data_IF_872367904692
#
_entry.id   IF_872367904692
#
_cell.length_a   1.000
_cell.length_b   1.000
_cell.length_c   1.000
_cell.angle_alpha   90.00
_cell.angle_beta   90.00
_cell.angle_gamma   90.00
#
_symmetry.space_group_name_H-M   'P 1'
#
loop_
_entity.id
_entity.type
_entity.pdbx_description
1 polymer ?
#
# COMPACT_ATOMS: atom_id res chain seq x y z
N UNK A 1 -0.09 14.94 -9.49
CA UNK A 1 -1.43 15.16 -9.41
C UNK A 1 -1.95 14.91 -7.95
N UNK A 2 -2.46 13.73 -8.06
CA UNK A 2 -2.96 12.91 -6.99
C UNK A 2 -2.54 13.47 -5.41
N UNK A 3 -1.01 13.42 -5.20
CA UNK A 3 -0.39 13.87 -4.20
C UNK A 3 -0.88 15.10 -3.65
N UNK A 4 -1.24 16.30 -4.42
CA UNK A 4 -1.48 17.62 -4.58
C UNK A 4 -2.54 17.65 -3.96
N UNK A 5 -3.64 16.87 -4.62
CA UNK A 5 -4.86 17.10 -4.17
C UNK A 5 -4.88 16.96 -2.68
N UNK A 6 -3.90 15.91 -2.05
CA UNK A 6 -4.35 15.11 -0.89
C UNK A 6 -3.33 16.72 0.28
N UNK A 7 -2.51 17.07 -0.24
CA UNK A 7 -1.53 18.08 -0.04
C UNK A 7 -1.88 19.90 0.45
N UNK A 8 -3.26 19.68 -0.74
CA UNK A 8 -4.11 20.43 -0.67
C UNK A 8 -4.97 20.52 0.37
N UNK A 9 -5.51 19.76 0.58
CA UNK A 9 -6.91 19.19 1.70
C UNK A 9 -6.57 19.44 2.64
N UNK A 10 -5.00 18.39 3.15
CA UNK A 10 -4.14 18.46 3.97
C UNK A 10 -4.13 20.38 4.64
N UNK A 11 -3.39 20.92 4.02
CA UNK A 11 -3.40 22.66 3.94
C UNK A 11 -4.81 23.48 4.41
N UNK A 12 -5.64 23.06 3.80
CA UNK A 12 -6.95 23.52 3.80
C UNK A 12 -7.41 23.47 5.73
N UNK A 13 -6.80 22.07 6.31
CA UNK A 13 -6.79 22.28 7.91
C UNK A 13 -5.73 22.61 8.23
N UNK A 14 -5.29 23.23 7.83
CA UNK A 14 -4.27 23.86 9.00
C UNK A 14 -2.43 23.13 8.70
N UNK A 15 -2.45 21.70 8.37
CA UNK A 15 -1.36 21.20 8.16
C UNK A 15 -0.48 21.34 7.13
N UNK A 16 0.89 21.69 7.78
CA UNK A 16 2.03 22.67 6.82
C UNK A 16 2.67 21.11 6.40
N UNK A 17 2.62 20.99 5.33
CA UNK A 17 3.02 19.63 4.82
C UNK A 17 4.56 20.32 4.07
N UNK A 18 5.55 19.95 4.56
CA UNK A 18 7.24 20.18 4.19
C UNK A 18 7.35 19.11 3.26
N UNK A 19 8.04 18.69 1.98
CA UNK A 19 8.47 18.07 1.21
C UNK A 19 9.76 18.11 0.44
N UNK A 20 11.14 17.10 0.67
CA UNK A 20 12.21 16.87 0.35
C UNK A 20 12.74 17.93 1.67
N UNK A 21 12.59 17.15 2.58
CA UNK A 21 12.78 17.94 3.72
C UNK A 21 12.84 16.45 4.63
N UNK A 22 13.93 16.36 5.29
CA UNK A 22 14.59 15.32 6.48
C UNK A 22 14.83 15.88 7.48
N UNK A 23 14.26 15.08 8.74
CA UNK A 23 14.13 15.36 10.34
C UNK A 23 15.76 14.67 10.52
N UNK A 24 16.93 15.12 10.31
CA UNK A 24 18.29 14.73 11.19
C UNK A 24 18.69 14.55 12.70
N UNK A 25 17.91 15.48 13.20
CA UNK A 25 18.17 15.16 14.92
C UNK A 25 16.94 15.54 15.70
N UNK A 26 16.61 15.23 16.87
CA UNK A 26 15.58 15.58 17.78
C UNK A 26 16.03 16.21 19.21
N UNK A 27 15.90 17.23 19.33
CA UNK A 27 16.24 18.18 20.59
C UNK A 27 15.21 18.24 21.60
N UNK A 28 15.67 18.11 23.19
CA UNK A 28 15.40 18.02 24.53
C UNK A 28 15.68 17.25 25.39
N UNK A 29 15.49 17.71 26.64
CA UNK A 29 16.37 16.68 28.08
C UNK A 29 15.49 15.58 27.76
N UNK A 30 14.22 15.65 28.75
CA UNK A 30 13.13 14.52 28.84
C UNK A 30 11.83 14.14 27.72
N UNK A 31 11.82 15.59 27.14
CA UNK A 31 10.40 15.99 26.17
C UNK A 31 11.05 16.42 25.13
N UNK A 32 10.91 15.55 23.72
CA UNK A 32 11.09 16.38 22.31
C UNK A 32 10.61 17.92 22.04
N UNK A 33 11.34 19.10 22.42
CA UNK A 33 11.05 20.12 22.19
C UNK A 33 11.35 20.84 20.63
N UNK A 34 12.12 20.40 20.39
CA UNK A 34 12.85 20.73 18.63
C UNK A 34 13.37 19.55 17.93
N UNK A 35 12.91 19.63 16.13
CA UNK A 35 13.50 18.84 15.50
C UNK A 35 14.81 19.76 14.51
N UNK A 36 15.83 19.43 14.06
CA UNK A 36 16.31 19.54 13.32
C UNK A 36 16.22 19.41 11.87
N UNK A 37 16.19 20.22 10.72
CA UNK A 37 15.87 19.65 9.68
C UNK A 37 17.56 19.47 8.43
N UNK A 38 17.40 18.77 7.47
CA UNK A 38 18.53 18.51 6.80
C UNK A 38 19.02 19.96 5.83
N UNK A 39 17.73 21.03 6.17
CA UNK A 39 18.79 22.43 5.85
C UNK A 39 19.57 23.08 6.62
N UNK A 40 19.22 22.46 8.02
CA UNK A 40 19.71 23.61 9.38
C UNK A 40 18.48 24.55 9.67
N UNK A 41 17.57 24.24 9.37
CA UNK A 41 15.98 24.73 10.38
C UNK A 41 15.71 23.74 11.03
N UNK A 42 15.34 24.95 11.96
CA UNK A 42 15.44 24.34 13.49
C UNK A 42 13.67 24.52 13.51
N UNK A 43 12.91 23.27 13.66
CA UNK A 43 11.45 23.66 14.25
C UNK A 43 11.14 23.32 15.77
N UNK A 44 10.33 24.97 16.54
CA UNK A 44 10.98 24.35 17.94
C UNK A 44 9.33 24.56 18.56
N UNK A 45 9.38 24.77 19.79
CA UNK A 45 7.97 24.37 20.71
C UNK A 45 7.20 23.27 20.28
N UNK A 46 8.03 22.19 20.12
CA UNK A 46 6.93 21.61 20.18
C UNK A 46 6.51 20.45 20.75
N UNK A 47 5.19 20.03 21.07
CA UNK A 47 4.75 18.94 21.81
C UNK A 47 5.02 17.54 22.18
N UNK A 48 4.90 17.29 20.65
CA UNK A 48 4.71 15.73 20.44
C UNK A 48 5.26 15.39 19.05
N UNK A 49 5.94 14.30 18.63
CA UNK A 49 6.48 13.69 17.27
C UNK A 49 5.51 12.55 17.61
N UNK A 50 5.15 12.12 16.18
CA UNK A 50 4.69 11.22 15.93
C UNK A 50 6.06 10.62 14.71
N UNK A 51 6.52 9.50 14.56
CA UNK A 51 7.15 9.40 13.45
C UNK A 51 6.64 7.71 12.72
N UNK A 52 6.44 7.85 11.30
CA UNK A 52 5.73 7.13 10.31
C UNK A 52 6.31 6.63 9.31
N UNK A 53 8.22 6.63 9.64
CA UNK A 53 9.02 6.37 8.44
C UNK A 53 9.60 4.91 7.61
N UNK A 54 9.04 3.82 8.22
CA UNK A 54 8.55 2.56 8.11
C UNK A 54 8.60 1.47 9.18
N UNK A 55 9.14 0.33 8.86
CA UNK A 55 9.01 -0.72 9.80
C UNK A 55 10.17 -1.58 9.30
N UNK A 56 10.12 -2.62 11.02
CA UNK A 56 11.54 -3.12 10.49
C UNK A 56 10.93 -4.46 10.82
N UNK A 57 11.61 -5.85 10.03
CA UNK A 57 10.91 -7.36 10.21
C UNK A 57 11.39 -7.67 11.45
N UNK A 58 10.19 -8.11 12.85
CA UNK A 58 10.72 -8.32 13.77
C UNK A 58 10.45 -9.99 13.29
N UNK A 59 11.42 -10.68 12.43
CA UNK A 59 11.35 -12.10 12.55
C UNK A 59 12.79 -12.66 12.66
N UNK A 60 14.16 -12.17 13.48
CA UNK A 60 14.55 -12.56 13.83
C UNK A 60 14.94 -14.14 14.82
N UNK A 61 13.67 -14.54 15.87
CA UNK A 61 13.29 -15.55 16.43
C UNK A 61 13.44 -16.49 15.70
N UNK A 62 13.18 -17.00 14.34
CA UNK A 62 11.96 -17.86 13.62
C UNK A 62 13.78 -17.92 12.49
N UNK A 63 13.84 -19.58 12.66
CA UNK A 63 15.08 -19.82 11.12
C UNK A 63 14.20 -20.22 9.67
N UNK A 64 13.95 -19.30 9.18
CA UNK A 64 13.61 -19.53 7.90
C UNK A 64 14.35 -19.07 6.93
N UNK A 65 14.14 -19.02 5.37
CA UNK A 65 14.54 -18.16 4.95
C UNK A 65 13.86 -16.70 4.37
N UNK A 66 14.57 -15.51 4.54
CA UNK A 66 14.55 -14.41 4.48
C UNK A 66 15.16 -13.26 3.36
N UNK A 67 14.06 -12.59 2.62
CA UNK A 67 15.02 -11.27 1.96
C UNK A 67 15.93 -10.44 2.92
N UNK A 68 16.37 -9.90 1.86
CA UNK A 68 17.52 -8.68 2.44
C UNK A 68 16.71 -7.63 3.45
N UNK A 69 15.77 -7.32 3.82
CA UNK A 69 14.73 -6.87 4.80
C UNK A 69 14.48 -7.28 6.03
N UNK A 70 15.08 -8.39 6.17
CA UNK A 70 14.77 -9.48 7.01
C UNK A 70 12.95 -9.98 7.06
N UNK A 71 12.63 -10.00 5.81
CA UNK A 71 10.89 -10.27 6.02
C UNK A 71 11.02 -11.79 5.89
N UNK A 72 10.04 -12.51 6.17
CA UNK A 72 9.82 -14.14 5.95
C UNK A 72 9.55 -14.43 4.70
N UNK A 73 10.71 -15.40 3.83
CA UNK A 73 9.70 -15.73 2.34
C UNK A 73 8.93 -16.51 2.73
N UNK A 74 7.53 -16.66 1.66
CA UNK A 74 6.85 -17.88 1.61
C UNK A 74 6.38 -17.95 0.14
N UNK A 75 6.19 -19.33 -0.32
CA UNK A 75 5.39 -19.44 -1.55
C UNK A 75 3.87 -19.09 -1.24
N UNK A 76 3.66 -19.54 -2.52
CA UNK A 76 2.14 -19.49 -2.67
C UNK A 76 0.94 -19.54 -1.94
N UNK A 77 1.51 -20.45 -0.47
CA UNK A 77 0.37 -21.37 -0.06
C UNK A 77 0.90 -20.56 1.52
N UNK A 78 1.53 -19.74 1.66
CA UNK A 78 2.17 -18.62 2.56
C UNK A 78 2.96 -20.14 3.31
N UNK A 79 3.35 -20.92 2.86
CA UNK A 79 4.13 -21.94 3.98
C UNK A 79 6.07 -21.50 3.84
N UNK A 80 6.66 -21.18 4.52
CA UNK A 80 8.05 -21.10 4.49
C UNK A 80 9.03 -21.92 3.97
N UNK A 81 10.19 -21.72 4.16
CA UNK A 81 11.01 -22.74 3.70
C UNK A 81 11.54 -23.93 4.67
N UNK A 82 10.67 -23.88 5.79
CA UNK A 82 10.47 -25.12 6.71
C UNK A 82 9.11 -25.37 6.37
N UNK A 83 8.72 -26.75 6.48
CA UNK A 83 7.15 -27.36 5.89
C UNK A 83 6.23 -27.07 6.82
N UNK A 84 6.53 -27.07 8.29
CA UNK A 84 5.86 -27.23 9.33
C UNK A 84 5.67 -25.48 9.99
N UNK A 85 6.04 -24.77 9.26
CA UNK A 85 6.22 -23.07 9.72
C UNK A 85 5.80 -22.56 8.73
N UNK A 86 4.54 -21.80 8.47
CA UNK A 86 3.54 -20.86 7.73
C UNK A 86 4.20 -19.40 8.57
N UNK A 87 3.81 -18.54 7.87
CA UNK A 87 4.01 -16.61 7.97
C UNK A 87 2.53 -15.76 7.26
N UNK A 88 2.28 -15.01 8.03
CA UNK A 88 1.27 -14.36 7.59
C UNK A 88 1.47 -12.94 8.16
N UNK A 89 0.79 -11.92 7.90
CA UNK A 89 0.68 -10.50 7.57
C UNK A 89 2.01 -9.49 7.18
N UNK A 90 2.11 -8.40 7.76
CA UNK A 90 2.84 -7.36 6.90
C UNK A 90 4.35 -7.69 6.81
N UNK A 91 4.48 -8.71 7.32
CA UNK A 91 6.42 -8.73 7.86
C UNK A 91 6.74 -9.94 6.22
N UNK A 92 5.55 -10.68 5.51
CA UNK A 92 5.83 -11.70 4.67
C UNK A 92 5.70 -11.19 3.00
N UNK A 93 7.35 -11.76 2.53
CA UNK A 93 7.10 -11.68 0.94
C UNK A 93 6.66 -12.84 0.28
N UNK A 94 5.73 -13.05 0.05
CA UNK A 94 5.08 -14.50 -0.58
C UNK A 94 5.27 -14.13 -1.99
N UNK A 95 4.76 -15.28 -2.67
CA UNK A 95 4.82 -15.50 -4.27
C UNK A 95 3.16 -15.50 -4.58
N UNK A 96 2.77 -14.02 -5.00
CA UNK A 96 1.47 -14.00 -5.11
C UNK A 96 1.04 -14.70 -6.74
N UNK A 97 0.33 -15.24 -6.55
CA UNK A 97 -0.66 -15.65 -7.66
C UNK A 97 -1.08 -14.99 -9.17
N UNK A 98 -1.26 -13.48 -8.17
CA UNK A 98 -2.17 -12.78 -8.87
C UNK A 98 -0.99 -11.76 -9.70
N UNK A 99 0.05 -11.86 -9.33
CA UNK A 99 1.40 -10.56 -9.64
C UNK A 99 2.44 -11.47 -10.35
N UNK A 100 2.40 -12.79 -10.37
CA UNK A 100 3.47 -13.56 -10.86
C UNK A 100 4.74 -13.20 -10.66
N UNK A 101 5.07 -12.79 -9.28
CA UNK A 101 6.26 -12.42 -8.56
C UNK A 101 6.03 -12.11 -6.98
N UNK A 102 7.29 -12.68 -6.27
CA UNK A 102 7.51 -12.14 -4.69
C UNK A 102 6.84 -10.69 -4.87
N UNK A 103 6.11 -10.14 -4.11
CA UNK A 103 6.01 -9.26 -3.28
C UNK A 103 5.82 -9.45 -2.11
N UNK A 104 5.66 -7.75 -1.35
CA UNK A 104 5.38 -7.13 0.05
C UNK A 104 4.33 -6.63 -0.18
N UNK A 105 2.97 -6.89 0.47
CA UNK A 105 1.91 -5.98 0.31
C UNK A 105 1.48 -5.86 1.86
N UNK A 106 1.18 -4.43 2.22
CA UNK A 106 0.35 -4.86 3.59
C UNK A 106 -1.02 -3.80 3.96
N UNK A 107 -2.19 -4.27 4.45
CA UNK A 107 -2.91 -3.63 4.89
C UNK A 107 -3.27 -4.42 5.73
N UNK A 108 -4.40 -3.99 6.71
CA UNK A 108 -5.22 -4.59 7.57
C UNK A 108 -5.79 -6.11 7.55
N UNK A 109 -7.06 -5.59 6.17
CA UNK A 109 -7.37 -7.06 5.23
C UNK A 109 -6.12 -7.41 4.54
N UNK A 110 -5.53 -7.23 4.18
CA UNK A 110 -4.60 -8.23 3.39
C UNK A 110 -3.52 -9.53 4.73
N UNK A 111 -3.53 -8.90 5.65
CA UNK A 111 -3.27 -9.38 7.00
C UNK A 111 -3.75 -10.50 7.40
N UNK A 112 -5.12 -9.90 8.13
CA UNK A 112 -5.89 -10.91 7.91
C UNK A 112 -6.50 -11.82 7.04
N UNK A 113 -6.61 -11.53 5.43
CA UNK A 113 -6.83 -12.81 4.73
C UNK A 113 -5.24 -13.77 4.65
N UNK A 114 -4.05 -13.14 5.05
CA UNK A 114 -3.17 -14.29 5.11
C UNK A 114 -3.22 -15.18 6.12
N UNK A 115 -3.40 -14.68 7.38
CA UNK A 115 -3.79 -15.15 8.73
C UNK A 115 -4.77 -16.71 8.27
N UNK A 116 -6.30 -15.74 7.88
CA UNK A 116 -6.92 -17.13 7.37
C UNK A 116 -6.39 -18.14 6.37
N UNK A 117 -6.12 -17.90 5.58
CA UNK A 117 -5.61 -18.55 4.26
C UNK A 117 -3.86 -19.39 4.91
N UNK A 118 -3.67 -19.07 5.33
CA UNK A 118 -2.16 -19.56 6.28
C UNK A 118 -2.84 -21.04 7.41
N UNK A 119 -3.60 -20.48 8.30
CA UNK A 119 -4.36 -21.46 9.08
C UNK A 119 -5.26 -22.58 8.31
N UNK A 120 -5.62 -21.80 7.28
CA UNK A 120 -6.31 -23.12 6.16
C UNK A 120 -5.43 -24.16 5.66
N UNK A 121 -4.20 -23.73 5.20
CA UNK A 121 -2.82 -24.76 4.57
C UNK A 121 -2.67 -25.56 5.89
N UNK A 122 -2.62 -24.82 7.30
CA UNK A 122 -2.12 -25.45 7.76
C UNK A 122 -2.77 -27.01 8.26
N UNK A 123 -3.97 -27.27 7.89
CA UNK A 123 -4.78 -28.50 7.71
C UNK A 123 -5.36 -28.95 6.72
N UNK A 124 -4.33 -28.60 5.90
CA UNK A 124 -4.62 -29.27 4.53
C UNK A 124 -5.37 -28.95 3.16
N UNK A 125 -5.96 -27.49 3.44
CA UNK A 125 -6.85 -26.91 2.26
C UNK A 125 -5.76 -26.61 1.12
N UNK A 126 -4.52 -26.53 1.01
CA UNK A 126 -4.07 -26.42 -0.32
C UNK A 126 -4.31 -24.90 -1.46
N UNK A 127 -4.87 -24.02 -0.32
CA UNK A 127 -5.18 -22.69 -0.86
C UNK A 127 -4.34 -21.88 -1.36
N UNK A 128 -3.93 -21.57 -2.42
CA UNK A 128 -2.96 -20.06 -3.04
C UNK A 128 -4.06 -18.67 -2.10
N UNK A 129 -2.65 -18.19 -2.29
CA UNK A 129 -3.08 -16.51 -1.92
C UNK A 129 -3.33 -15.65 -2.54
N UNK A 130 -4.50 -15.70 -3.51
CA UNK A 130 -4.97 -14.65 -4.55
C UNK A 130 -5.98 -13.54 -3.76
N UNK A 131 -5.16 -12.82 -3.08
CA UNK A 131 -5.60 -11.75 -2.65
C UNK A 131 -5.35 -10.01 -3.80
N UNK A 132 -6.00 -9.89 -4.06
CA UNK A 132 -5.63 -8.31 -4.52
C UNK A 132 -5.34 -7.33 -3.16
N UNK A 133 -4.58 -6.71 -2.81
CA UNK A 133 -4.06 -6.21 -1.58
C UNK A 133 -5.13 -4.45 -2.10
N UNK A 134 -6.09 -4.03 -0.73
CA UNK A 134 -6.69 -2.58 -0.70
C UNK A 134 -6.26 -1.81 0.43
N UNK A 135 -5.92 -0.73 0.01
CA UNK A 135 -5.75 -0.09 1.47
C UNK A 135 -6.50 1.35 1.08
N UNK A 136 -7.34 1.55 1.71
CA UNK A 136 -8.00 2.84 1.96
C UNK A 136 -7.44 3.77 3.27
N UNK A 137 -7.65 4.97 3.09
CA UNK A 137 -7.59 6.17 4.16
C UNK A 137 -8.65 7.01 3.93
N UNK A 138 -9.00 7.61 5.19
CA UNK A 138 -9.17 9.16 4.99
C UNK A 138 -8.35 9.96 5.90
N UNK A 139 -8.26 11.07 5.12
CA UNK A 139 -7.66 12.45 5.84
C UNK A 139 -8.32 13.39 5.99
N UNK A 140 -9.17 13.39 7.12
CA UNK A 140 -10.35 14.50 7.15
C UNK A 140 -11.22 14.07 6.10
N UNK A 141 -11.74 14.99 5.24
CA UNK A 141 -12.61 14.35 4.32
C UNK A 141 -12.10 14.38 3.12
N UNK A 142 -10.65 13.83 2.96
CA UNK A 142 -10.03 13.62 1.68
C UNK A 142 -10.14 11.68 1.81
N UNK A 143 -10.32 11.33 1.21
CA UNK A 143 -10.74 9.37 0.99
C UNK A 143 -9.74 9.53 0.26
N UNK A 144 -8.90 8.38 0.08
CA UNK A 144 -7.78 7.56 -0.73
C UNK A 144 -8.22 6.33 -0.53
N UNK A 145 -8.06 5.49 -1.95
CA UNK A 145 -8.38 4.23 -1.85
C UNK A 145 -6.97 3.72 -3.39
N UNK A 146 -6.13 2.83 -2.59
CA UNK A 146 -5.27 2.26 -3.75
C UNK A 146 -5.51 0.62 -3.71
N UNK A 147 -5.46 -0.06 -4.51
CA UNK A 147 -5.46 -1.04 -4.98
C UNK A 147 -4.43 -1.83 -5.61
N UNK A 148 -4.05 -3.24 -5.67
CA UNK A 148 -2.74 -3.79 -6.06
C UNK A 148 -1.68 -3.13 -5.79
N UNK A 149 -1.45 -3.41 -7.02
CA UNK A 149 0.48 -3.03 -7.75
C UNK A 149 0.49 -1.71 -8.26
N UNK A 150 1.71 -0.73 -7.94
CA UNK A 150 1.81 0.46 -8.47
C UNK A 150 3.23 0.46 -9.91
N UNK A 151 3.58 -0.51 -9.46
CA UNK A 151 4.85 -0.86 -10.45
C UNK A 151 4.89 -0.88 -12.00
N UNK A 152 3.79 -0.40 -12.37
CA UNK A 152 3.60 -0.79 -13.76
C UNK A 152 3.55 0.84 -14.52
N UNK A 153 3.05 0.87 -16.26
CA UNK A 153 3.00 1.78 -16.37
C UNK A 153 1.93 2.03 -16.58
N UNK A 154 1.28 3.91 -16.25
CA UNK A 154 -0.07 4.22 -15.76
C UNK A 154 -0.73 5.36 -16.63
N UNK A 155 -1.97 5.05 -16.75
CA UNK A 155 -2.90 6.43 -17.19
C UNK A 155 -3.50 6.67 -16.01
N UNK A 156 -3.71 8.40 -16.17
CA UNK A 156 -4.81 8.68 -15.31
C UNK A 156 -5.24 9.97 -15.98
N UNK A 157 -6.74 10.14 -14.86
CA UNK A 157 -7.58 11.14 -14.70
C UNK A 157 -7.81 12.09 -13.60
N UNK A 158 -7.27 13.52 -13.55
CA UNK A 158 -7.88 14.49 -12.97
C UNK A 158 -9.77 14.75 -13.39
N UNK A 159 -10.81 14.75 -12.61
CA UNK A 159 -12.17 15.17 -13.41
C UNK A 159 -11.62 16.23 -12.39
N UNK A 160 -12.72 17.18 -13.19
CA UNK A 160 -12.92 18.70 -12.68
C UNK A 160 -13.92 18.79 -11.59
N UNK A 161 -14.95 17.60 -11.27
CA UNK A 161 -15.66 17.80 -9.95
C UNK A 161 -14.59 17.48 -8.43
N UNK A 162 -15.05 17.95 -7.59
CA UNK A 162 -14.35 17.65 -6.43
C UNK A 162 -13.12 17.39 -5.76
N UNK A 163 -11.98 17.53 -7.18
CA UNK A 163 -10.91 16.65 -6.91
C UNK A 163 -10.65 15.38 -6.72
N UNK A 164 -11.67 14.44 -7.76
CA UNK A 164 -11.43 13.30 -7.79
C UNK A 164 -10.34 13.21 -8.99
N UNK A 165 -9.73 11.46 -9.03
CA UNK A 165 -8.74 11.38 -9.29
C UNK A 165 -9.01 10.18 -9.59
N UNK A 166 -8.43 9.30 -10.71
CA UNK A 166 -8.34 7.64 -10.69
C UNK A 166 -6.85 8.18 -11.90
N UNK A 167 -5.91 6.86 -11.30
CA UNK A 167 -4.87 6.37 -12.00
C UNK A 167 -5.07 4.60 -12.00
N UNK A 168 -4.57 4.19 -13.06
CA UNK A 168 -4.79 2.99 -13.21
C UNK A 168 -3.28 2.36 -13.76
N UNK A 169 -2.70 1.38 -13.05
CA UNK A 169 -1.45 0.78 -13.46
C UNK A 169 -1.66 -0.48 -14.18
N UNK A 170 -0.63 -0.91 -15.08
CA UNK A 170 -0.58 -1.92 -16.59
C UNK A 170 0.66 -2.19 -16.46
N UNK A 171 0.93 -3.87 -16.15
CA UNK A 171 1.94 -4.27 -16.77
C UNK A 171 1.63 -5.32 -17.84
N UNK A 172 2.39 -5.08 -19.32
CA UNK A 172 1.66 -4.96 -20.68
C UNK A 172 0.21 -4.78 -21.01
N UNK A 173 -0.45 -5.64 -21.14
CA UNK A 173 -1.84 -5.17 -21.36
C UNK A 173 -2.53 -5.60 -19.86
N UNK A 174 -2.11 -6.02 -18.97
CA UNK A 174 -2.90 -6.36 -17.71
C UNK A 174 -2.96 -5.24 -16.84
N UNK A 175 -4.08 -4.81 -15.62
CA UNK A 175 -4.70 -3.95 -15.25
C UNK A 175 -3.86 -4.55 -14.04
N UNK A 176 -3.08 -3.88 -12.89
CA UNK A 176 -2.31 -4.49 -11.63
C UNK A 176 -2.66 -3.68 -10.57
N UNK A 177 -3.18 -2.64 -10.78
CA UNK A 177 -3.57 -1.66 -9.29
C UNK A 177 -4.34 -0.69 -10.35
N UNK A 178 -4.55 0.25 -9.21
CA UNK A 178 -5.08 1.67 -9.15
C UNK A 178 -4.94 2.26 -7.90
N UNK A 179 -5.19 3.94 -8.62
CA UNK A 179 -5.10 4.86 -7.17
C UNK A 179 -6.46 5.53 -7.17
N UNK A 180 -7.14 5.96 -6.69
CA UNK A 180 -8.54 6.64 -6.58
C UNK A 180 -8.94 7.29 -5.45
N UNK A 181 -9.16 8.99 -5.68
CA UNK A 181 -9.38 10.03 -4.81
C UNK A 181 -11.30 10.58 -5.06
N UNK A 182 -11.74 10.53 -4.53
CA UNK A 182 -12.92 11.08 -3.97
C UNK A 182 -14.08 9.60 -4.98
N UNK A 183 -13.78 9.82 -6.49
CA UNK A 183 -14.49 8.64 -6.86
C UNK A 183 -14.14 7.38 -7.42
N UNK A 184 -14.29 6.20 -6.16
CA UNK A 184 -13.61 4.93 -5.69
C UNK A 184 -14.95 4.09 -6.46
N UNK A 185 -15.81 4.04 -7.03
CA UNK A 185 -17.14 3.37 -7.53
C UNK A 185 -16.50 2.56 -8.97
N UNK A 186 -16.53 1.27 -9.03
CA UNK A 186 -15.96 -0.13 -9.70
C UNK A 186 -14.95 -0.07 -8.99
N UNK A 187 -14.39 -0.44 -7.28
CA UNK A 187 -13.33 -0.61 -6.88
C UNK A 187 -13.47 -2.70 -6.95
N UNK A 188 -15.08 -2.58 -7.05
CA UNK A 188 -14.81 -3.99 -6.52
C UNK A 188 -14.71 -4.90 -8.15
N UNK A 189 -14.56 -4.45 -9.18
CA UNK A 189 -14.41 -4.86 -10.61
C UNK A 189 -13.25 -4.51 -10.83
N UNK A 190 -12.45 -3.40 -10.56
CA UNK A 190 -10.84 -3.17 -10.66
C UNK A 190 -10.31 -4.65 -9.66
N UNK A 191 -10.82 -4.75 -8.79
CA UNK A 191 -10.04 -6.00 -7.83
C UNK A 191 -10.28 -7.32 -8.75
N UNK A 192 -11.57 -7.65 -9.55
CA UNK A 192 -11.49 -8.63 -9.75
C UNK A 192 -10.79 -8.69 -11.17
N UNK A 193 -10.92 -7.44 -11.73
CA UNK A 193 -10.00 -7.16 -13.50
C UNK A 193 -8.86 -7.97 -12.89
N UNK A 194 -8.20 -7.39 -11.67
CA UNK A 194 -6.77 -7.84 -11.26
C UNK A 194 -6.44 -9.16 -11.00
N UNK A 195 -7.12 -9.38 -10.14
CA UNK A 195 -7.10 -10.57 -9.77
C UNK A 195 -7.35 -12.23 -10.92
N UNK A 196 -8.31 -12.02 -11.69
CA UNK A 196 -8.42 -12.18 -13.04
C UNK A 196 -7.24 -12.77 -14.46
N UNK A 197 -6.65 -11.26 -14.02
CA UNK A 197 -5.42 -11.01 -14.93
C UNK A 197 -6.00 -10.64 -16.20
N UNK A 198 -7.08 -10.06 -16.51
CA UNK A 198 -8.01 -9.90 -17.20
C UNK A 198 -6.66 -8.74 -18.22
N UNK A 199 -6.75 -8.74 -19.96
CA UNK A 199 -6.06 -8.32 -20.95
C UNK A 199 -7.38 -6.97 -21.25
N UNK A 200 -6.82 -5.63 -21.45
CA UNK A 200 -7.44 -4.72 -21.53
C UNK A 200 -6.77 -4.04 -22.38
N UNK A 201 -7.79 -3.83 -23.75
CA UNK A 201 -7.22 -3.64 -24.95
C UNK A 201 -7.46 -2.00 -25.15
N UNK A 202 -8.54 -1.64 -24.72
CA UNK A 202 -8.79 -0.03 -24.13
C UNK A 202 -8.89 0.64 -23.05
N UNK A 203 -7.73 0.88 -22.57
CA UNK A 203 -7.18 1.40 -21.47
C UNK A 203 -8.08 2.58 -20.92
N UNK A 204 -8.06 3.26 -22.05
CA UNK A 204 -8.84 5.02 -21.82
C UNK A 204 -10.33 4.71 -21.17
N UNK A 205 -11.16 3.76 -21.88
CA UNK A 205 -12.62 3.46 -21.51
C UNK A 205 -12.72 3.49 -19.95
N UNK A 206 -11.52 2.88 -19.05
CA UNK A 206 -11.39 2.52 -18.06
C UNK A 206 -11.86 4.02 -17.28
N UNK A 207 -10.77 4.92 -17.32
CA UNK A 207 -11.23 6.47 -16.84
C UNK A 207 -11.94 7.10 -17.00
N UNK A 208 -13.37 6.46 -18.07
CA UNK A 208 -14.61 7.36 -18.25
C UNK A 208 -15.85 6.88 -16.86
N UNK A 209 -16.04 7.64 -16.30
CA UNK A 209 -16.69 7.60 -15.04
C UNK A 209 -18.17 7.00 -15.42
N UNK A 210 -18.56 6.89 -16.61
CA UNK A 210 -19.60 6.08 -16.93
C UNK A 210 -19.51 4.38 -17.87
N UNK A 211 -17.98 4.17 -17.20
CA UNK A 211 -17.85 2.74 -17.67
C UNK A 211 -18.51 2.20 -16.44
N UNK A 212 -18.41 2.55 -15.29
CA UNK A 212 -18.55 2.12 -13.75
C UNK A 212 -20.01 2.40 -13.52
N UNK A 213 -20.56 2.58 -14.34
CA UNK A 213 -22.16 2.84 -13.99
C UNK A 213 -22.86 1.93 -13.88
#
# INVERSE_FOLDING_TARGET
EGAGIIHRKLGEKGVKVMTETEAVDFKGEEEVREIVLDSGEEIKDLDSVAAAIGQEANSGFVDVEKNSSQMIKTDKFLQTSDQDIYAAGNMVEYSSPVFERRTVNGSWDHSEKMGETAGKNMVGSEKEFDYVNTYGVGHFNAQFLAIGDWTGKSLSRKYSEEDHYRRLFFNGKRLVGAVMIGFTRGQEEIRRMIREKEKIEDRKELLDKNYWT
#
